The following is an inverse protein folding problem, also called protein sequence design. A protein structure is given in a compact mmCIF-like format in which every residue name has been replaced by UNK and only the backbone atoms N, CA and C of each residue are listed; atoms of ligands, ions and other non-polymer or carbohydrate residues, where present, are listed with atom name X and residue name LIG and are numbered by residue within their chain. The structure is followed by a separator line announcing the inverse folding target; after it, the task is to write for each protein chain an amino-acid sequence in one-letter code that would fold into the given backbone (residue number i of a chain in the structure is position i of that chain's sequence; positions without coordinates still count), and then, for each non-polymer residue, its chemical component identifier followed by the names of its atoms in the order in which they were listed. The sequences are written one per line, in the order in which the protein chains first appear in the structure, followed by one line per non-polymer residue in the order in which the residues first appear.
data_IF_979269683804
#
_entry.id   IF_979269683804
#
_cell.length_a   1.000
_cell.length_b   1.000
_cell.length_c   1.000
_cell.angle_alpha   90.00
_cell.angle_beta   90.00
_cell.angle_gamma   90.00
#
_symmetry.space_group_name_H-M   'P 1'
#
loop_
_entity.id
_entity.type
_entity.pdbx_description
1 polymer ?
#
# COMPACT_ATOMS: atom_id res chain seq x y z
N UNK A 1 -0.85 -65.08 -16.20
CA UNK A 1 -0.34 -63.80 -16.74
C UNK A 1 -0.50 -63.05 -18.18
N UNK A 2 -1.48 -62.75 -18.06
CA UNK A 2 -1.86 -61.43 -19.76
C UNK A 2 -2.95 -61.11 -19.22
N UNK A 3 -2.55 -59.85 -19.76
CA UNK A 3 -3.70 -58.74 -19.83
C UNK A 3 -3.19 -57.70 -20.80
N UNK A 4 -3.19 -57.73 -21.40
CA UNK A 4 -3.81 -56.67 -22.84
C UNK A 4 -4.74 -56.82 -24.00
N UNK A 5 -5.59 -55.86 -24.02
CA UNK A 5 -6.40 -55.92 -25.05
C UNK A 5 -7.77 -56.06 -24.94
N UNK A 6 -8.19 -55.78 -23.68
CA UNK A 6 -9.68 -54.77 -23.98
C UNK A 6 -9.46 -53.45 -24.00
N UNK A 7 -9.80 -52.48 -25.04
CA UNK A 7 -10.60 -51.58 -25.60
C UNK A 7 -11.44 -51.81 -24.91
N UNK A 8 -12.48 -50.97 -24.20
CA UNK A 8 -13.63 -50.05 -24.24
C UNK A 8 -13.78 -48.38 -23.86
N UNK A 9 -13.70 -47.76 -24.85
CA UNK A 9 -14.68 -46.61 -24.65
C UNK A 9 -14.80 -46.14 -23.73
N UNK A 10 -13.98 -44.95 -22.90
CA UNK A 10 -13.87 -43.69 -22.35
C UNK A 10 -14.18 -42.96 -23.58
N UNK A 11 -15.61 -42.45 -23.58
CA UNK A 11 -16.05 -41.25 -24.57
C UNK A 11 -14.62 -40.15 -24.01
N UNK A 12 -14.29 -39.65 -24.92
CA UNK A 12 -13.60 -38.32 -24.93
C UNK A 12 -15.16 -37.86 -25.04
N UNK A 13 -15.67 -36.74 -23.88
CA UNK A 13 -16.48 -35.76 -23.90
C UNK A 13 -15.79 -34.76 -24.01
N UNK A 14 -15.83 -33.79 -24.99
CA UNK A 14 -15.08 -32.77 -24.88
C UNK A 14 -16.04 -31.96 -24.01
N UNK A 15 -15.10 -31.78 -22.73
CA UNK A 15 -15.23 -30.59 -22.09
C UNK A 15 -15.66 -29.35 -22.74
N UNK A 16 -16.68 -29.50 -22.83
CA UNK A 16 -17.44 -27.69 -23.59
C UNK A 16 -16.80 -26.78 -21.92
N UNK A 17 -15.67 -26.03 -22.23
CA UNK A 17 -14.65 -24.97 -21.70
C UNK A 17 -16.14 -24.04 -21.66
N UNK A 18 -17.46 -24.19 -20.95
CA UNK A 18 -17.95 -22.90 -20.43
C UNK A 18 -16.57 -22.58 -19.88
N UNK A 19 -16.32 -21.14 -20.83
CA UNK A 19 -15.82 -20.29 -20.30
C UNK A 19 -16.93 -19.51 -20.53
N UNK A 20 -17.15 -19.40 -18.58
CA UNK A 20 -17.85 -18.33 -17.55
C UNK A 20 -17.52 -17.13 -18.29
N UNK A 21 -18.21 -16.61 -19.52
CA UNK A 21 -18.15 -14.72 -19.92
C UNK A 21 -18.31 -14.51 -18.24
N UNK A 22 -17.26 -14.05 -17.84
CA UNK A 22 -17.55 -13.28 -16.58
C UNK A 22 -17.83 -11.85 -17.00
N UNK A 23 -18.93 -11.53 -17.35
CA UNK A 23 -19.49 -10.17 -16.72
C UNK A 23 -18.67 -9.09 -16.52
N UNK A 24 -18.01 -8.22 -17.39
CA UNK A 24 -16.80 -7.02 -17.00
C UNK A 24 -17.79 -6.56 -15.71
N UNK A 25 -16.74 -5.99 -15.26
CA UNK A 25 -17.40 -5.53 -13.95
C UNK A 25 -17.89 -4.49 -14.48
N UNK A 26 -18.90 -3.70 -13.58
CA UNK A 26 -19.75 -2.81 -13.84
C UNK A 26 -19.05 -1.22 -13.21
N UNK A 27 -18.99 -0.42 -14.07
CA UNK A 27 -18.42 1.16 -13.31
C UNK A 27 -18.41 0.96 -11.81
N UNK A 28 -20.11 0.92 -11.45
CA UNK A 28 -19.85 1.06 -10.46
C UNK A 28 -19.02 0.07 -8.67
N UNK A 29 -18.84 -0.91 -9.67
CA UNK A 29 -18.01 -1.99 -9.12
C UNK A 29 -16.63 -1.59 -8.72
N UNK A 30 -16.37 -0.78 -9.92
CA UNK A 30 -14.56 -0.28 -10.59
C UNK A 30 -14.89 1.22 -9.48
N UNK A 31 -15.80 1.96 -9.44
CA UNK A 31 -15.82 2.98 -8.76
C UNK A 31 -15.61 3.09 -7.25
N UNK A 32 -15.87 1.83 -7.19
CA UNK A 32 -16.33 1.55 -5.17
C UNK A 32 -14.95 1.33 -4.62
N UNK A 33 -14.10 0.29 -5.86
CA UNK A 33 -12.42 -0.58 -5.49
C UNK A 33 -11.59 0.59 -5.21
N UNK A 34 -12.04 1.65 -6.10
CA UNK A 34 -10.87 2.89 -6.53
C UNK A 34 -11.39 3.68 -5.71
N UNK A 35 -12.46 4.12 -4.45
CA UNK A 35 -12.88 4.84 -3.51
C UNK A 35 -12.54 4.51 -2.35
N UNK A 36 -12.36 2.99 -2.25
CA UNK A 36 -11.55 2.21 -0.85
C UNK A 36 -10.16 2.35 -1.09
N UNK A 37 -9.26 2.64 -2.33
CA UNK A 37 -8.12 3.04 -2.54
C UNK A 37 -7.53 4.43 -2.19
N UNK A 38 -8.65 5.37 -2.59
CA UNK A 38 -8.15 6.51 -2.43
C UNK A 38 -8.65 7.33 -0.17
N UNK A 39 -9.76 6.09 -0.11
CA UNK A 39 -9.96 6.55 1.51
C UNK A 39 -9.01 6.24 2.23
N UNK A 40 -8.15 5.00 1.80
CA UNK A 40 -7.09 4.23 2.09
C UNK A 40 -5.93 5.30 2.48
N UNK A 41 -5.47 6.06 1.15
CA UNK A 41 -4.24 6.53 0.91
C UNK A 41 -4.63 8.03 1.97
N UNK A 42 -5.36 8.67 1.48
CA UNK A 42 -6.37 9.47 2.47
C UNK A 42 -5.89 9.28 3.71
N UNK A 43 -5.81 8.38 4.22
CA UNK A 43 -5.66 8.10 5.60
C UNK A 43 -4.28 7.64 6.49
N UNK A 44 -4.06 7.13 5.66
CA UNK A 44 -2.03 7.19 5.68
C UNK A 44 -1.89 8.36 5.49
N UNK A 45 -2.09 9.03 4.65
CA UNK A 45 -1.35 10.58 4.34
C UNK A 45 -1.67 11.62 5.43
N UNK A 46 -2.66 11.77 6.09
CA UNK A 46 -3.26 12.72 7.16
C UNK A 46 -2.08 11.77 8.46
N UNK A 47 -1.93 11.19 8.40
CA UNK A 47 -1.12 10.54 9.60
C UNK A 47 0.23 10.37 9.15
N UNK A 48 0.41 10.29 8.36
CA UNK A 48 2.21 10.78 8.11
C UNK A 48 2.39 12.26 8.06
N UNK A 49 1.54 13.35 7.81
CA UNK A 49 1.38 14.67 7.58
C UNK A 49 1.72 14.71 8.98
N UNK A 50 0.80 14.63 10.05
CA UNK A 50 0.63 14.80 11.49
C UNK A 50 1.59 14.45 12.10
N UNK A 51 2.78 13.26 11.46
CA UNK A 51 3.90 12.95 12.63
C UNK A 51 5.00 13.74 11.63
N UNK A 52 5.31 13.86 10.13
CA UNK A 52 6.09 14.70 9.65
C UNK A 52 6.60 16.39 10.48
N UNK A 53 4.97 16.49 11.00
CA UNK A 53 4.62 18.31 11.56
C UNK A 53 5.32 18.16 13.25
N UNK A 54 5.20 16.65 13.85
CA UNK A 54 6.14 16.38 15.34
C UNK A 54 7.14 16.58 15.55
N UNK A 55 7.86 15.88 13.75
CA UNK A 55 9.72 16.53 13.36
C UNK A 55 9.88 17.94 13.22
N UNK A 56 9.13 18.97 12.78
CA UNK A 56 9.42 20.05 12.56
C UNK A 56 10.29 20.96 13.62
N UNK A 57 9.68 21.07 14.90
CA UNK A 57 10.63 21.72 15.75
C UNK A 57 12.49 20.95 15.41
N UNK A 58 12.55 20.05 15.52
CA UNK A 58 14.20 19.05 15.40
C UNK A 58 14.68 19.87 13.72
N UNK A 59 13.97 19.70 13.07
CA UNK A 59 14.18 20.31 11.67
C UNK A 59 14.44 21.96 11.51
N UNK A 60 13.73 22.55 12.85
CA UNK A 60 13.95 24.35 12.70
C UNK A 60 14.91 24.08 13.90
N UNK A 61 15.77 23.05 14.40
CA UNK A 61 16.72 23.12 15.85
C UNK A 61 16.28 23.23 16.78
N UNK A 62 14.95 22.98 17.13
CA UNK A 62 14.43 23.16 18.63
C UNK A 62 13.88 21.29 19.17
N UNK A 63 14.03 21.32 20.38
CA UNK A 63 13.69 19.75 20.81
C UNK A 63 12.25 19.92 20.33
N UNK A 64 11.95 18.31 19.43
CA UNK A 64 10.55 18.62 19.67
C UNK A 64 9.83 17.83 21.12
N UNK A 65 8.70 17.63 21.17
CA UNK A 65 7.92 17.42 22.00
C UNK A 65 8.29 15.69 21.78
N UNK A 66 8.79 14.67 22.53
CA UNK A 66 9.33 13.66 22.37
C UNK A 66 7.30 12.54 22.60
N UNK A 67 6.83 12.81 23.60
CA UNK A 67 5.44 12.55 23.89
C UNK A 67 4.28 12.70 23.05
N UNK A 68 4.66 13.58 22.01
CA UNK A 68 3.89 13.70 20.65
C UNK A 68 4.31 13.26 19.59
N UNK A 69 5.48 12.81 19.46
CA UNK A 69 6.50 12.39 18.48
C UNK A 69 5.86 10.84 18.57
N UNK A 70 5.73 10.38 19.64
CA UNK A 70 5.72 8.84 20.30
C UNK A 70 4.19 8.48 20.33
N UNK A 71 3.38 9.47 20.04
CA UNK A 71 1.52 9.48 20.05
C UNK A 71 1.63 9.70 19.10
N UNK A 72 2.34 10.42 17.69
CA UNK A 72 2.02 10.47 16.26
C UNK A 72 2.69 9.16 15.85
N UNK A 73 3.41 8.67 15.60
CA UNK A 73 4.41 7.41 15.54
C UNK A 73 3.21 6.37 15.60
N UNK A 74 2.55 6.05 17.00
CA UNK A 74 1.40 4.92 17.09
C UNK A 74 0.06 5.50 16.33
N UNK A 75 0.12 6.42 16.04
CA UNK A 75 -1.21 6.71 15.60
C UNK A 75 -1.38 6.25 13.65
N UNK A 76 0.12 6.17 13.24
CA UNK A 76 0.05 6.19 12.08
C UNK A 76 0.72 4.18 12.02
N UNK A 77 1.40 3.52 12.78
CA UNK A 77 1.20 2.38 13.09
C UNK A 77 -0.24 1.70 13.48
N UNK A 78 -1.06 2.07 14.27
CA UNK A 78 -2.52 1.31 14.24
C UNK A 78 -2.94 2.26 12.61
N UNK A 79 -3.08 3.01 12.50
CA UNK A 79 -4.02 3.28 10.40
C UNK A 79 -3.26 1.97 10.11
N UNK A 80 -1.94 2.33 9.81
CA UNK A 80 -1.58 1.24 8.85
C UNK A 80 -2.19 -0.10 9.25
N UNK A 81 -2.06 -0.49 10.37
CA UNK A 81 -2.71 -2.44 10.81
C UNK A 81 -3.89 -2.27 10.71
N UNK A 82 -4.64 -0.75 10.92
CA UNK A 82 -6.45 -0.95 10.37
C UNK A 82 -6.57 -1.58 8.66
N UNK A 83 -5.75 0.02 7.74
CA UNK A 83 -5.81 -0.29 6.59
C UNK A 83 -5.17 -1.60 5.81
N UNK A 84 -4.08 -2.25 6.29
CA UNK A 84 -3.50 -3.57 6.14
C UNK A 84 -4.92 -4.39 5.77
N UNK A 85 -5.63 -4.68 7.04
CA UNK A 85 -6.63 -5.47 7.32
C UNK A 85 -8.18 -5.13 6.36
N UNK A 86 -8.04 -3.67 5.96
CA UNK A 86 -9.03 -3.84 5.37
C UNK A 86 -8.86 -4.06 3.66
N UNK A 87 -7.99 -3.51 3.00
CA UNK A 87 -7.06 -4.05 1.82
C UNK A 87 -7.32 -5.21 1.48
N UNK A 88 -6.98 -6.14 2.71
CA UNK A 88 -7.18 -7.99 2.49
C UNK A 88 -8.58 -8.36 2.29
N UNK A 89 -9.72 -7.57 2.66
CA UNK A 89 -10.68 -8.36 2.40
C UNK A 89 -11.97 -7.18 1.00
N UNK A 90 -11.12 -6.53 0.04
CA UNK A 90 -11.31 -5.80 -0.59
C UNK A 90 -11.80 -6.83 -1.96
N UNK A 91 -13.07 -6.40 -2.39
CA UNK A 91 -13.12 -7.04 -3.41
C UNK A 91 -12.22 -6.61 -4.63
N UNK A 92 -11.38 -7.33 -5.22
CA UNK A 92 -11.36 -6.59 -6.24
C UNK A 92 -11.70 -6.85 -8.04
N UNK A 93 -12.68 -5.88 -8.70
CA UNK A 93 -13.16 -6.18 -10.08
C UNK A 93 -12.14 -7.17 -11.23
N UNK A 94 -13.14 -8.02 -11.59
CA UNK A 94 -12.71 -8.93 -12.27
C UNK A 94 -12.24 -8.34 -13.46
N UNK A 95 -11.34 -7.39 -13.79
CA UNK A 95 -10.49 -6.89 -14.59
C UNK A 95 -8.98 -6.87 -14.90
N UNK A 96 -8.67 -6.94 -15.88
CA UNK A 96 -6.85 -7.06 -16.06
C UNK A 96 -6.15 -6.08 -14.96
N UNK A 97 -6.66 -4.61 -15.51
CA UNK A 97 -6.18 -3.74 -14.92
C UNK A 97 -6.71 -3.37 -13.38
N UNK A 98 -7.62 -4.34 -12.96
CA UNK A 98 -7.84 -3.88 -11.25
C UNK A 98 -6.91 -5.20 -10.94
N UNK A 99 -6.61 -5.77 -11.27
CA UNK A 99 -6.12 -6.81 -10.74
C UNK A 99 -4.39 -6.25 -10.31
N UNK A 100 -4.10 -5.79 -11.71
CA UNK A 100 -2.37 -4.93 -11.51
C UNK A 100 -2.97 -3.41 -10.58
N UNK A 101 -3.71 -2.88 -10.81
CA UNK A 101 -4.00 -1.96 -9.41
C UNK A 101 -3.76 -2.47 -8.03
N UNK A 102 -4.11 -4.02 -8.28
CA UNK A 102 -4.27 -4.38 -6.53
C UNK A 102 -3.09 -5.29 -6.21
N UNK A 103 -1.91 -5.50 -7.10
CA UNK A 103 -0.78 -6.07 -6.96
C UNK A 103 0.32 -4.73 -6.77
N UNK A 104 0.22 -3.93 -7.65
CA UNK A 104 0.83 -2.10 -7.36
C UNK A 104 0.38 -1.75 -5.95
N UNK A 105 -0.98 -1.86 -5.54
CA UNK A 105 -1.03 -1.41 -4.27
C UNK A 105 -0.71 -2.48 -3.08
N UNK A 106 -0.84 -3.59 -3.23
CA UNK A 106 -0.02 -4.53 -2.11
C UNK A 106 1.33 -4.60 -1.70
N UNK A 107 2.66 -4.08 -3.09
CA UNK A 107 3.80 -3.75 -2.85
C UNK A 107 3.98 -2.09 -1.99
N UNK A 108 2.83 -1.59 -2.43
CA UNK A 108 3.11 -0.15 -1.57
C UNK A 108 2.59 0.03 -0.21
N UNK A 109 1.55 -1.12 -0.39
CA UNK A 109 1.31 -1.06 1.53
C UNK A 109 2.23 -2.41 2.26
N UNK A 110 3.06 -3.35 1.14
CA UNK A 110 4.67 -4.02 1.69
C UNK A 110 5.29 -2.82 2.61
N UNK A 111 5.43 -1.81 1.46
CA UNK A 111 6.59 -1.34 1.65
C UNK A 111 6.06 -0.10 3.08
N UNK A 112 5.01 0.02 3.29
CA UNK A 112 4.51 1.29 4.39
C UNK A 112 4.48 0.25 5.31
N UNK A 113 4.64 -1.01 5.61
CA UNK A 113 4.96 -1.76 6.31
C UNK A 113 6.38 -1.74 7.04
N UNK A 114 7.27 -1.93 5.92
CA UNK A 114 8.31 -1.95 6.00
C UNK A 114 9.24 -0.93 6.57
N UNK A 115 8.57 0.46 5.71
CA UNK A 115 8.91 1.87 6.61
C UNK A 115 8.01 2.34 7.91
N UNK A 116 7.10 1.83 8.03
CA UNK A 116 6.96 1.98 9.78
C UNK A 116 7.03 0.84 10.90
N UNK A 117 7.65 -0.35 10.35
CA UNK A 117 8.18 -0.92 11.12
C UNK A 117 9.52 -1.09 11.75
N UNK A 118 10.36 -0.54 10.71
CA UNK A 118 12.11 -1.12 10.50
C UNK A 118 12.31 0.57 10.38
N UNK A 119 11.64 1.24 9.76
CA UNK A 119 12.45 2.78 9.37
C UNK A 119 12.24 3.93 10.14
N UNK A 120 10.49 4.22 10.37
CA UNK A 120 10.54 5.05 11.75
C UNK A 120 10.83 4.90 13.09
N UNK A 121 10.60 3.69 13.42
CA UNK A 121 11.54 3.35 14.55
C UNK A 121 12.95 4.30 14.66
N UNK A 122 13.82 3.93 13.35
CA UNK A 122 15.18 4.69 13.59
C UNK A 122 15.25 6.31 13.67
N UNK A 123 14.16 6.65 13.32
CA UNK A 123 14.07 8.56 13.35
C UNK A 123 13.96 8.69 15.15
N UNK A 124 13.03 7.56 15.77
CA UNK A 124 12.52 7.83 17.07
C UNK A 124 13.98 7.57 17.86
N UNK A 125 14.97 6.65 17.65
CA UNK A 125 16.51 6.30 18.16
C UNK A 125 17.31 7.18 17.88
N UNK A 126 17.21 7.92 16.26
CA UNK A 126 18.05 9.31 16.27
C UNK A 126 17.59 10.81 17.18
N UNK A 127 16.32 10.63 17.19
CA UNK A 127 15.67 11.64 18.02
C UNK A 127 16.29 11.58 19.25
N UNK A 128 16.13 10.15 19.96
CA UNK A 128 16.32 10.18 21.57
C UNK A 128 18.04 10.03 21.91
N UNK A 129 18.76 10.09 21.09
CA UNK A 129 20.01 9.77 21.06
C UNK A 129 20.80 11.15 21.43
N UNK A 130 20.63 11.41 22.93
CA UNK A 130 21.32 12.79 23.67
C UNK A 130 22.32 12.66 23.53
N UNK A 131 23.44 11.42 22.83
CA UNK A 131 25.24 12.06 22.54
C UNK A 131 25.06 12.82 21.46
N UNK A 132 24.03 13.26 20.77
CA UNK A 132 24.49 14.05 18.97
C UNK A 132 23.57 15.29 19.39
N UNK A 133 24.32 16.52 18.65
CA UNK A 133 23.85 17.79 18.78
C UNK A 133 22.23 17.76 17.84
N UNK A 134 21.72 18.39 18.61
CA UNK A 134 20.60 18.86 18.00
C UNK A 134 20.51 19.04 16.37
N UNK A 135 21.65 20.09 15.49
CA UNK A 135 21.93 19.83 14.33
C UNK A 135 21.86 18.96 13.35
N UNK A 136 23.12 17.66 14.65
CA UNK A 136 23.52 16.15 13.59
C UNK A 136 22.27 15.15 13.84
N UNK A 137 21.81 15.11 14.36
CA UNK A 137 19.73 14.62 14.59
C UNK A 137 18.90 15.53 13.91
N UNK A 138 18.85 16.03 13.41
CA UNK A 138 18.22 17.10 12.41
C UNK A 138 19.07 16.42 11.45
N UNK A 139 20.05 16.17 10.59
CA UNK A 139 20.78 15.98 9.60
C UNK A 139 20.23 14.89 9.30
N UNK A 140 20.54 13.82 10.27
CA UNK A 140 20.23 12.03 10.59
C UNK A 140 18.75 11.87 10.04
N UNK A 141 18.07 12.50 10.92
CA UNK A 141 16.24 12.43 10.43
C UNK A 141 16.11 12.47 9.08
N UNK A 142 16.96 14.21 8.58
CA UNK A 142 16.77 14.20 6.93
C UNK A 142 17.07 13.01 6.26
N UNK A 143 18.77 12.82 6.29
CA UNK A 143 18.90 11.72 5.61
C UNK A 143 17.49 10.50 5.49
N UNK A 144 17.14 9.95 6.59
CA UNK A 144 16.53 8.99 6.84
C UNK A 144 15.15 9.13 6.27
N UNK A 145 14.29 10.35 5.89
CA UNK A 145 13.33 10.73 5.56
C UNK A 145 13.71 10.92 3.93
N UNK A 146 15.20 11.48 3.64
CA UNK A 146 15.14 11.27 1.78
C UNK A 146 15.44 9.97 1.66
N UNK A 147 16.01 8.61 2.00
CA UNK A 147 15.78 7.40 1.79
C UNK A 147 14.67 6.74 1.76
N UNK A 148 13.63 7.46 2.33
CA UNK A 148 12.41 6.54 2.92
C UNK A 148 11.61 7.17 1.43
N UNK A 149 11.84 8.46 1.49
CA UNK A 149 10.62 9.25 0.97
C UNK A 149 10.93 8.94 -1.12
N UNK A 150 12.30 8.41 -1.24
CA UNK A 150 12.39 7.62 -2.75
C UNK A 150 12.44 6.82 -2.76
N UNK A 151 12.31 5.59 -1.58
CA UNK A 151 11.41 4.45 -2.51
C UNK A 151 9.89 4.18 -2.25
N UNK A 152 9.03 5.28 -1.61
CA UNK A 152 7.46 5.83 -1.05
C UNK A 152 7.40 5.76 -2.90
N UNK A 153 7.95 7.01 -3.33
CA UNK A 153 7.35 8.22 -4.79
C UNK A 153 7.60 6.48 -6.02
N UNK A 154 8.59 5.34 -5.74
CA UNK A 154 8.35 5.16 -6.81
C UNK A 154 7.14 3.71 -6.79
N UNK A 155 6.80 3.78 -5.40
CA UNK A 155 5.73 2.03 -5.36
C UNK A 155 4.34 3.13 -5.42
N UNK A 156 4.39 4.84 -4.63
CA UNK A 156 3.28 5.04 -5.22
C UNK A 156 2.95 5.62 -6.92
N UNK A 157 4.17 5.53 -7.31
CA UNK A 157 3.85 6.11 -8.98
C UNK A 157 3.56 4.70 -9.40
N UNK A 158 3.72 3.54 -9.07
CA UNK A 158 2.88 2.39 -9.95
C UNK A 158 1.41 2.54 -9.28
N UNK A 159 0.98 2.90 -8.23
CA UNK A 159 -0.29 2.88 -7.81
C UNK A 159 -1.43 3.56 -8.46
N UNK A 160 -0.83 5.02 -8.59
CA UNK A 160 -1.05 6.06 -9.08
C UNK A 160 -1.18 5.95 -10.71
N UNK A 161 -0.38 5.25 -11.70
CA UNK A 161 -0.70 4.59 -12.79
C UNK A 161 -1.32 3.76 -13.29
N UNK A 162 -1.98 2.69 -12.55
CA UNK A 162 -2.97 1.58 -12.24
C UNK A 162 -3.56 2.46 -12.29
N UNK A 163 -4.09 3.10 -11.20
CA UNK A 163 -5.41 3.82 -10.58
C UNK A 163 -6.04 4.65 -11.72
N UNK A 164 -4.84 5.41 -12.20
CA UNK A 164 -5.64 6.40 -13.57
C UNK A 164 -6.15 6.07 -14.60
N UNK A 165 -5.07 4.90 -15.36
CA UNK A 165 -5.24 3.77 -15.94
C UNK A 165 -6.85 2.62 -16.15
N UNK A 166 -7.55 2.60 -14.51
CA UNK A 166 -8.43 2.01 -14.57
C UNK A 166 -9.65 2.57 -14.40
N UNK A 167 -9.50 3.79 -13.93
CA UNK A 167 -10.44 5.07 -13.91
C UNK A 167 -10.51 5.49 -15.49
N UNK A 168 -10.09 5.74 -16.37
CA UNK A 168 -9.91 6.00 -17.76
C UNK A 168 -10.57 5.00 -18.55
N UNK A 169 -10.24 3.97 -18.28
CA UNK A 169 -11.03 2.56 -18.83
C UNK A 169 -12.63 2.46 -18.38
N UNK A 170 -12.79 3.26 -17.34
CA UNK A 170 -14.56 3.11 -16.90
C UNK A 170 -14.94 4.13 -16.75
N UNK A 171 -14.17 5.12 -17.43
CA UNK A 171 -14.68 6.79 -17.84
C UNK A 171 -15.46 7.39 -16.08
N UNK A 172 -14.37 6.76 -15.35
CA UNK A 172 -14.57 7.46 -13.76
C UNK A 172 -13.75 8.70 -13.69
N UNK A 173 -14.56 9.56 -13.16
CA UNK A 173 -13.28 10.92 -12.85
C UNK A 173 -12.91 10.64 -11.68
N UNK A 174 -11.68 10.84 -11.49
CA UNK A 174 -10.44 11.19 -10.38
C UNK A 174 -10.43 12.07 -9.63
N UNK A 175 -10.42 13.13 -8.70
CA UNK A 175 -9.89 14.08 -8.14
C UNK A 175 -8.62 14.01 -7.46
#
# INVERSE_FOLDING_TARGET
MNLKSLALAISLIPVLSVVAQADEPSKAEVERYLNQISESHSALYKVGERFGKTLAPLLQGREPDSREVHRSFRDVAQTLGRVRRDVKTWDVPDHPTARKLAVANDEFMEYQVTATLEWLPSILDIMEDDSKSLEQRAKDVLEELEAGGAKENEVGTKVREAYTRLANQFDIDVE
#
